data_IF_764472091958
#
_entry.id   IF_764472091958
#
_cell.length_a   1.000
_cell.length_b   1.000
_cell.length_c   1.000
_cell.angle_alpha   90.00
_cell.angle_beta   90.00
_cell.angle_gamma   90.00
#
_symmetry.space_group_name_H-M   'P 1'
#
loop_
_entity.id
_entity.type
_entity.pdbx_description
1 polymer ?
#
# COMPACT_ATOMS: atom_id res chain seq x y z
N UNK A 1 -24.02 12.94 6.95
CA UNK A 1 -24.27 12.03 6.13
C UNK A 1 -22.57 11.34 6.43
N UNK A 2 -22.75 10.03 5.99
CA UNK A 2 -21.79 9.04 6.14
C UNK A 2 -20.49 9.37 5.09
N UNK A 3 -19.74 9.55 5.32
CA UNK A 3 -18.44 10.09 4.48
C UNK A 3 -17.78 8.68 3.53
N UNK A 4 -17.97 8.83 2.18
CA UNK A 4 -16.83 7.66 1.77
C UNK A 4 -16.07 6.52 2.36
N UNK A 5 -16.46 5.25 2.13
CA UNK A 5 -17.60 4.62 1.80
C UNK A 5 -18.31 4.45 2.49
N UNK A 6 -19.53 4.99 2.53
CA UNK A 6 -21.01 4.92 2.86
C UNK A 6 -21.25 3.49 3.84
N UNK A 7 -20.58 2.78 3.17
CA UNK A 7 -20.40 1.13 3.69
C UNK A 7 -19.05 0.93 3.83
N UNK A 8 -18.84 0.00 5.03
CA UNK A 8 -17.89 -0.56 5.53
C UNK A 8 -17.21 -1.88 3.91
N UNK A 9 -16.37 -1.47 3.70
CA UNK A 9 -15.37 -2.54 2.67
C UNK A 9 -14.66 -3.03 2.87
N UNK A 10 -14.00 -3.98 2.78
CA UNK A 10 -13.42 -5.51 2.90
C UNK A 10 -12.68 -6.19 1.57
N UNK A 11 -11.30 -6.22 1.58
CA UNK A 11 -10.73 -7.32 0.12
C UNK A 11 -9.55 -7.61 1.17
N UNK A 12 -9.14 -8.44 0.20
CA UNK A 12 -8.37 -10.26 0.63
C UNK A 12 -7.04 -9.76 -0.55
N UNK A 13 -5.77 -9.57 -0.15
CA UNK A 13 -4.42 -9.42 -0.60
C UNK A 13 -3.16 -10.18 -0.23
N UNK A 14 -2.46 -10.93 -1.00
CA UNK A 14 -1.05 -11.53 -0.03
C UNK A 14 -0.57 -10.72 0.43
N UNK A 15 0.38 -11.39 1.18
CA UNK A 15 1.37 -10.60 2.20
C UNK A 15 2.76 -10.46 0.99
N UNK A 16 3.52 -9.65 0.78
CA UNK A 16 4.61 -9.47 -0.02
C UNK A 16 6.08 -9.57 1.28
N UNK A 17 7.05 -9.81 0.23
CA UNK A 17 8.47 -9.72 1.16
C UNK A 17 8.66 -8.50 1.42
N UNK A 18 9.39 -8.08 2.49
CA UNK A 18 9.78 -7.13 3.50
C UNK A 18 10.86 -6.21 2.29
N UNK A 19 11.69 -7.01 1.63
CA UNK A 19 12.85 -7.07 0.72
C UNK A 19 12.27 -6.39 -0.51
N UNK A 20 11.02 -6.65 -0.66
CA UNK A 20 10.64 -6.14 -1.70
C UNK A 20 10.38 -4.60 -1.97
N UNK A 21 9.41 -4.73 -0.88
CA UNK A 21 8.86 -3.73 -0.74
C UNK A 21 9.65 -2.13 -0.18
N UNK A 22 11.15 -2.50 0.39
CA UNK A 22 12.04 -1.59 0.73
C UNK A 22 12.32 -1.10 -0.94
N UNK A 23 12.81 -2.16 -1.83
CA UNK A 23 12.76 -1.76 -3.13
C UNK A 23 12.05 -0.75 -3.13
N UNK A 24 10.79 -0.93 -3.89
CA UNK A 24 10.01 -0.67 -4.73
C UNK A 24 9.27 0.98 -3.87
N UNK A 25 9.87 0.96 -2.35
CA UNK A 25 9.25 2.19 -1.84
C UNK A 25 10.23 3.03 -1.73
N UNK A 26 11.74 2.69 -1.46
CA UNK A 26 12.86 3.72 -1.50
C UNK A 26 13.39 3.52 -2.59
N UNK A 27 12.63 3.81 -3.66
CA UNK A 27 13.08 4.37 -4.98
C UNK A 27 12.36 5.69 -5.43
N UNK A 28 12.59 6.75 -5.75
CA UNK A 28 11.75 8.03 -5.85
C UNK A 28 11.17 7.87 -7.56
N UNK A 29 10.04 8.10 -7.01
CA UNK A 29 8.58 7.74 -8.35
C UNK A 29 8.07 8.94 -8.70
N UNK A 30 8.70 9.82 -7.74
CA UNK A 30 8.13 11.29 -8.35
C UNK A 30 7.40 11.72 -7.32
N UNK A 31 7.22 13.03 -7.63
CA UNK A 31 6.26 13.63 -6.02
C UNK A 31 4.79 13.32 -5.62
N UNK A 32 4.24 12.18 -6.47
CA UNK A 32 2.94 11.18 -5.70
C UNK A 32 3.56 10.36 -4.93
N UNK A 33 4.75 9.56 -5.05
CA UNK A 33 5.80 8.58 -4.21
C UNK A 33 6.74 9.05 -4.03
N UNK A 34 7.41 9.97 -3.18
CA UNK A 34 8.31 9.80 -2.90
C UNK A 34 9.40 8.81 -2.18
N UNK A 35 10.19 8.36 -1.72
CA UNK A 35 10.98 7.73 -1.08
C UNK A 35 10.76 7.67 0.22
N UNK A 36 10.20 6.11 0.69
CA UNK A 36 9.47 6.12 2.16
C UNK A 36 10.68 4.65 2.64
N UNK A 37 10.94 4.89 4.07
CA UNK A 37 12.17 3.91 4.80
C UNK A 37 10.87 3.33 5.03
N UNK A 38 10.58 1.81 4.57
CA UNK A 38 10.16 0.79 5.77
C UNK A 38 10.38 -0.01 6.45
N UNK A 39 10.14 0.13 7.55
CA UNK A 39 10.58 -0.01 8.63
C UNK A 39 10.21 -1.66 8.99
N UNK A 40 10.76 -2.70 10.00
CA UNK A 40 11.37 -3.92 10.34
C UNK A 40 9.83 -4.34 11.11
N UNK A 41 9.30 -3.60 11.86
CA UNK A 41 7.91 -3.79 12.21
C UNK A 41 6.69 -3.30 11.66
N UNK A 42 7.06 -3.43 10.14
CA UNK A 42 6.04 -2.81 9.11
C UNK A 42 5.54 -4.57 8.39
N UNK A 43 4.49 -4.48 7.85
CA UNK A 43 4.41 -6.23 7.29
C UNK A 43 3.62 -5.00 5.56
N UNK A 44 3.65 -5.89 4.46
CA UNK A 44 3.28 -5.53 3.21
C UNK A 44 2.15 -6.72 2.76
N UNK A 45 0.99 -5.73 1.95
CA UNK A 45 -0.03 -6.49 1.28
C UNK A 45 -0.50 -6.06 -0.13
N UNK A 46 -0.67 -6.97 -0.34
CA UNK A 46 -0.90 -6.20 -2.41
C UNK A 46 -0.83 -6.98 -3.86
N UNK A 47 -0.65 -6.93 -4.50
CA UNK A 47 -0.86 -6.91 -6.11
C UNK A 47 0.48 -6.56 -6.54
N UNK A 48 1.51 -7.04 -7.12
CA UNK A 48 2.18 -6.12 -7.76
C UNK A 48 1.58 -5.71 -9.55
N UNK A 49 0.80 -5.94 -9.88
CA UNK A 49 -0.08 -5.33 -10.99
C UNK A 49 -0.91 -4.42 -11.06
N UNK A 50 -1.16 -4.08 -9.49
CA UNK A 50 -2.32 -3.34 -9.21
C UNK A 50 -3.60 -4.05 -8.90
N UNK A 51 -4.92 -3.21 -8.83
CA UNK A 51 -5.97 -3.63 -8.52
C UNK A 51 -6.33 -3.08 -7.40
N UNK A 52 -7.14 -4.21 -6.48
CA UNK A 52 -7.59 -3.63 -5.76
C UNK A 52 -6.40 -3.50 -3.90
N UNK A 53 -6.26 -2.30 -3.72
CA UNK A 53 -5.76 -1.60 -2.62
C UNK A 53 -6.60 -0.68 -1.38
N UNK A 54 -5.75 -0.40 -0.54
CA UNK A 54 -6.56 0.77 0.78
C UNK A 54 -6.29 1.70 0.17
N UNK A 55 -7.17 2.93 0.60
CA UNK A 55 -7.34 4.36 0.58
C UNK A 55 -7.93 4.88 1.43
N UNK A 56 -7.07 6.51 1.50
CA UNK A 56 -7.88 7.15 2.20
C UNK A 56 -9.06 7.67 1.80
N UNK A 57 -9.87 8.34 2.41
CA UNK A 57 -11.10 8.90 1.56
C UNK A 57 -11.29 10.00 2.24
#
# INVERSE_FOLDING_TARGET
>A
SLPAPRRLRQLQVPLLPLGLCRRLYGTDLGPALPPRRIQDDMVCAGHLGGGTDTCKV
#
